data_IF_038264160930
#
_entry.id   IF_038264160930
#
_cell.length_a   1.000
_cell.length_b   1.000
_cell.length_c   1.000
_cell.angle_alpha   90.00
_cell.angle_beta   90.00
_cell.angle_gamma   90.00
#
_symmetry.space_group_name_H-M   'P 1'
#
loop_
_entity.id
_entity.type
_entity.pdbx_description
1 polymer ?
#
# COMPACT_ATOMS: atom_id res chain seq x y z
N UNK A 1 5.77 10.42 -33.66
CA UNK A 1 5.45 9.59 -34.90
C UNK A 1 4.15 9.48 -34.57
N UNK A 2 3.98 9.94 -36.06
CA UNK A 2 1.90 10.18 -35.91
C UNK A 2 1.22 8.46 -36.29
N UNK A 3 1.87 7.85 -36.77
CA UNK A 3 1.48 6.14 -37.32
C UNK A 3 2.15 5.04 -36.43
N UNK A 4 2.86 5.39 -35.10
CA UNK A 4 3.61 4.73 -34.33
C UNK A 4 2.18 3.39 -33.61
N UNK A 5 2.58 2.18 -34.02
CA UNK A 5 1.86 0.93 -33.45
C UNK A 5 2.32 0.58 -32.35
N UNK A 6 3.96 1.22 -32.11
CA UNK A 6 4.30 0.37 -30.52
C UNK A 6 4.76 1.73 -29.69
N UNK A 7 4.40 2.92 -29.66
CA UNK A 7 4.75 3.85 -29.02
C UNK A 7 4.13 3.77 -27.52
N UNK A 8 3.13 2.90 -27.26
CA UNK A 8 2.63 2.78 -25.66
C UNK A 8 3.52 1.33 -25.55
N UNK A 9 4.12 0.54 -26.42
CA UNK A 9 4.69 -0.99 -26.13
C UNK A 9 6.33 -0.60 -25.22
N UNK A 10 6.66 0.19 -25.75
CA UNK A 10 8.70 0.81 -25.47
C UNK A 10 8.83 1.95 -25.18
N UNK A 11 8.65 2.19 -23.74
CA UNK A 11 9.45 3.47 -23.24
C UNK A 11 10.51 3.48 -22.89
N UNK A 12 11.67 2.62 -23.02
CA UNK A 12 12.76 3.03 -23.78
C UNK A 12 13.41 3.13 -24.85
N UNK A 13 12.56 4.35 -25.72
CA UNK A 13 13.35 4.95 -26.64
C UNK A 13 14.49 5.43 -26.80
N UNK A 14 14.43 6.47 -27.80
CA UNK A 14 15.99 7.45 -28.39
C UNK A 14 15.09 8.84 -27.05
N UNK A 15 16.71 8.63 -26.71
CA UNK A 15 16.20 9.88 -25.33
C UNK A 15 16.15 9.41 -24.03
N UNK A 16 15.94 10.49 -22.92
CA UNK A 16 15.34 10.13 -21.63
C UNK A 16 14.06 9.74 -21.37
N UNK A 17 13.67 8.73 -20.60
CA UNK A 17 12.07 8.30 -20.30
C UNK A 17 11.64 9.58 -19.31
N UNK A 18 10.94 9.84 -20.70
CA UNK A 18 9.72 11.21 -20.70
C UNK A 18 8.42 11.01 -19.71
N UNK A 19 7.90 9.53 -19.38
CA UNK A 19 6.91 9.30 -19.07
C UNK A 19 7.11 9.74 -17.71
N UNK A 20 8.28 9.32 -17.09
CA UNK A 20 9.25 9.39 -15.26
C UNK A 20 8.95 11.15 -15.33
N UNK A 21 9.06 12.14 -16.05
CA UNK A 21 8.99 13.50 -16.03
C UNK A 21 7.60 14.07 -15.46
N UNK A 22 6.57 13.04 -15.77
CA UNK A 22 5.21 13.45 -15.94
C UNK A 22 4.70 12.99 -14.36
N UNK A 23 5.19 11.77 -13.92
CA UNK A 23 4.96 11.15 -12.47
C UNK A 23 4.34 12.26 -11.18
N UNK A 24 3.50 12.03 -10.64
CA UNK A 24 3.44 13.08 -9.40
C UNK A 24 4.45 14.51 -9.55
N UNK A 25 4.38 15.25 -11.01
CA UNK A 25 4.76 16.56 -11.40
C UNK A 25 4.02 17.13 -11.30
N UNK A 26 4.27 18.41 -11.52
CA UNK A 26 3.45 19.88 -11.44
C UNK A 26 3.96 20.89 -12.59
N UNK A 27 4.35 19.90 -14.10
CA UNK A 27 5.21 20.10 -15.01
C UNK A 27 4.15 20.45 -16.29
N UNK A 28 3.18 19.81 -15.98
CA UNK A 28 2.05 19.56 -17.32
C UNK A 28 0.92 18.68 -17.37
N UNK A 29 0.00 19.08 -18.38
CA UNK A 29 -1.31 17.98 -17.50
C UNK A 29 -0.94 16.71 -18.82
N UNK A 30 -1.01 15.73 -18.74
CA UNK A 30 -1.19 14.68 -20.08
C UNK A 30 -2.19 14.95 -20.41
N UNK A 31 -2.49 15.16 -21.83
CA UNK A 31 -3.65 14.67 -22.37
C UNK A 31 -4.61 13.27 -23.19
N UNK A 32 -3.13 12.47 -22.96
CA UNK A 32 -3.04 11.21 -23.53
C UNK A 32 -2.35 10.33 -22.51
N UNK A 33 -2.39 9.25 -22.30
CA UNK A 33 -1.71 8.22 -21.71
C UNK A 33 -1.96 7.06 -22.09
N UNK A 34 -0.41 6.37 -22.92
CA UNK A 34 -0.91 4.81 -23.02
C UNK A 34 -0.25 3.42 -22.02
N UNK A 35 -0.73 2.59 -21.98
CA UNK A 35 -0.07 1.74 -21.02
C UNK A 35 -0.32 0.52 -21.67
N UNK A 36 0.30 -0.44 -20.89
CA UNK A 36 0.43 -2.22 -21.24
C UNK A 36 -0.56 -2.44 -20.28
N UNK A 37 -1.64 -3.27 -20.53
CA UNK A 37 -2.32 -4.20 -19.63
C UNK A 37 -2.16 -5.45 -19.47
N UNK A 38 -2.53 -6.22 -18.40
CA UNK A 38 -1.99 -7.65 -18.32
C UNK A 38 -2.92 -7.99 -19.03
N UNK A 39 -2.88 -8.78 -20.01
CA UNK A 39 -4.15 -9.97 -20.86
C UNK A 39 -4.59 -10.72 -19.78
N UNK A 40 -5.94 -11.01 -20.07
CA UNK A 40 -6.57 -12.37 -18.95
C UNK A 40 -5.81 -13.37 -19.21
N UNK A 41 -5.77 -13.85 -18.07
CA UNK A 41 -4.84 -15.04 -17.70
C UNK A 41 -6.22 -16.38 -18.45
N UNK A 42 -5.43 -17.42 -18.75
CA UNK A 42 -6.61 -18.48 -18.87
C UNK A 42 -6.79 -18.86 -18.05
N UNK A 43 -6.17 -19.13 -16.78
CA UNK A 43 -6.68 -19.52 -15.51
C UNK A 43 -6.04 -18.62 -13.99
N UNK A 44 -6.54 -19.06 -13.29
CA UNK A 44 -6.32 -17.88 -11.99
C UNK A 44 -6.86 -18.90 -10.64
N UNK A 45 -5.71 -18.33 -9.51
CA UNK A 45 -6.27 -18.77 -8.60
C UNK A 45 -6.16 -18.00 -7.58
N UNK A 46 -7.16 -17.02 -6.85
CA UNK A 46 -6.96 -16.03 -5.79
C UNK A 46 -6.73 -16.71 -4.42
N UNK A 47 -6.20 -16.23 -3.65
CA UNK A 47 -6.15 -16.99 -2.28
C UNK A 47 -6.02 -15.50 -1.08
N UNK A 48 -5.95 -16.25 0.22
CA UNK A 48 -5.91 -14.82 1.21
C UNK A 48 -4.81 -16.35 2.48
N UNK A 49 -4.01 -15.21 3.05
CA UNK A 49 -2.83 -16.07 3.91
C UNK A 49 -3.10 -14.92 5.26
N UNK A 50 -3.75 -15.42 6.59
CA UNK A 50 -4.12 -15.18 7.88
C UNK A 50 -3.07 -15.32 8.34
N UNK A 51 -2.45 -14.71 9.80
CA UNK A 51 -1.41 -14.95 10.69
C UNK A 51 -1.91 -14.05 12.14
N UNK A 52 -2.12 -14.58 12.86
CA UNK A 52 -2.53 -14.20 14.39
C UNK A 52 -1.70 -13.57 15.01
N UNK A 53 -0.57 -12.88 15.09
CA UNK A 53 0.36 -12.36 15.85
C UNK A 53 0.98 -11.29 14.89
N UNK A 54 1.20 -10.26 15.96
CA UNK A 54 2.06 -8.58 15.17
C UNK A 54 3.26 -8.81 14.50
N UNK A 55 3.83 -9.71 15.35
CA UNK A 55 5.66 -9.84 14.57
C UNK A 55 5.37 -10.20 13.20
N UNK A 56 4.59 -11.71 12.66
CA UNK A 56 3.95 -12.46 11.81
C UNK A 56 4.08 -11.43 10.66
N UNK A 57 4.30 -10.20 10.20
CA UNK A 57 4.55 -9.58 8.96
C UNK A 57 5.63 -9.99 8.51
N UNK A 58 6.65 -10.27 9.92
CA UNK A 58 7.97 -10.57 9.18
C UNK A 58 7.83 -11.97 8.15
N UNK A 59 7.31 -13.11 9.20
CA UNK A 59 6.95 -14.38 8.39
C UNK A 59 6.72 -14.15 7.20
N UNK A 60 5.75 -13.40 6.48
CA UNK A 60 4.57 -13.19 5.42
C UNK A 60 5.61 -12.67 4.84
N UNK A 61 6.75 -12.09 5.01
CA UNK A 61 7.33 -11.20 3.68
C UNK A 61 8.43 -12.30 3.42
N UNK A 62 9.24 -12.45 4.72
CA UNK A 62 10.21 -13.38 3.91
C UNK A 62 9.41 -14.79 3.55
N UNK A 63 8.26 -15.18 3.72
CA UNK A 63 7.96 -16.24 2.66
C UNK A 63 7.71 -15.66 1.35
N UNK A 64 6.78 -14.31 0.99
CA UNK A 64 6.59 -14.02 0.30
C UNK A 64 7.69 -13.63 -1.04
N UNK A 65 8.96 -13.00 -0.38
CA UNK A 65 10.07 -12.88 -1.18
C UNK A 65 10.46 -13.28 -2.26
N UNK A 66 10.63 -14.76 -1.86
CA UNK A 66 11.19 -15.58 -2.77
C UNK A 66 10.19 -16.10 -3.85
N UNK A 67 8.90 -16.15 -3.55
CA UNK A 67 7.56 -16.38 -4.12
C UNK A 67 7.68 -15.41 -5.30
N UNK A 68 7.87 -14.01 -4.99
CA UNK A 68 8.12 -12.91 -6.06
C UNK A 68 8.83 -13.00 -6.90
N UNK A 69 10.02 -12.97 -6.31
CA UNK A 69 11.59 -12.96 -6.99
C UNK A 69 11.56 -14.26 -8.11
N UNK A 70 10.79 -15.53 -7.83
CA UNK A 70 10.58 -16.39 -8.38
C UNK A 70 9.34 -16.56 -9.46
N UNK A 71 8.87 -15.55 -9.95
CA UNK A 71 7.36 -15.17 -10.36
C UNK A 71 6.68 -16.08 -9.97
N UNK A 72 6.80 -16.54 -9.11
CA UNK A 72 5.70 -17.62 -8.93
C UNK A 72 4.28 -17.31 -7.97
N UNK A 73 4.26 -16.06 -7.45
CA UNK A 73 3.47 -14.82 -7.33
C UNK A 73 3.72 -13.54 -7.78
N UNK A 74 2.94 -13.48 -9.03
CA UNK A 74 3.44 -12.43 -10.18
C UNK A 74 2.74 -11.04 -9.87
N UNK A 75 1.21 -11.09 -9.05
CA UNK A 75 0.40 -10.06 -8.97
C UNK A 75 1.17 -9.31 -7.34
N UNK A 76 0.78 -7.84 -7.77
CA UNK A 76 0.88 -6.79 -6.45
C UNK A 76 0.23 -7.49 -5.11
N UNK A 77 0.74 -7.52 -4.21
CA UNK A 77 0.25 -8.50 -3.07
C UNK A 77 -0.09 -7.42 -1.77
N UNK A 78 -1.18 -7.62 -1.62
CA UNK A 78 -1.81 -6.75 -0.44
C UNK A 78 -1.41 -7.25 0.86
N UNK A 79 -0.96 -6.74 1.69
CA UNK A 79 -1.26 -6.80 3.36
C UNK A 79 -1.83 -5.77 3.89
N UNK A 80 -3.06 -6.34 4.55
CA UNK A 80 -3.91 -5.35 5.45
C UNK A 80 -3.66 -5.52 6.77
N UNK A 81 -3.69 -4.92 7.73
CA UNK A 81 -3.63 -4.79 9.02
C UNK A 81 -5.30 -5.20 9.58
N UNK A 82 -5.56 -5.99 10.92
CA UNK A 82 -6.74 -6.19 11.31
C UNK A 82 -7.09 -5.12 11.24
N UNK A 83 -7.37 -4.01 11.60
CA UNK A 83 -8.10 -2.47 11.71
C UNK A 83 -8.34 -1.80 10.40
N UNK A 84 -6.95 -1.87 9.41
CA UNK A 84 -7.61 -1.42 8.17
C UNK A 84 -8.52 -2.39 7.53
N UNK A 85 -8.28 -3.96 7.61
CA UNK A 85 -9.64 -4.59 7.23
C UNK A 85 -10.77 -4.04 7.89
N UNK A 86 -11.06 -4.23 9.03
CA UNK A 86 -12.47 -3.66 9.76
C UNK A 86 -12.72 -2.72 9.69
N UNK A 87 -11.93 -1.65 9.47
CA UNK A 87 -12.33 -0.06 8.41
C UNK A 87 -13.18 -0.13 7.07
N UNK A 88 -12.44 -0.97 6.55
CA UNK A 88 -13.07 -1.69 4.75
C UNK A 88 -13.93 -1.96 5.33
N UNK A 89 -14.81 -2.64 5.92
CA UNK A 89 -15.87 -3.48 6.58
C UNK A 89 -17.04 -2.41 6.98
N UNK A 90 -16.43 -1.31 6.86
CA UNK A 90 -17.64 0.02 7.83
C UNK A 90 -17.32 -0.08 9.33
N UNK A 91 -16.45 -1.05 9.36
CA UNK A 91 -16.49 -0.78 11.40
C UNK A 91 -15.63 1.20 12.17
N UNK A 92 -15.61 1.20 12.89
CA UNK A 92 -15.02 2.79 13.43
C UNK A 92 -14.72 2.10 14.46
N UNK A 93 -13.61 3.09 15.40
CA UNK A 93 -12.82 3.25 16.73
C UNK A 93 -13.54 3.16 17.91
N UNK A 94 -15.00 3.73 17.59
CA UNK A 94 -16.26 4.04 18.56
C UNK A 94 -16.58 2.79 18.87
N UNK A 95 -16.45 1.61 17.98
CA UNK A 95 -16.94 0.06 18.13
C UNK A 95 -16.29 -0.57 19.41
N UNK A 96 -15.29 -0.21 19.49
CA UNK A 96 -14.04 -1.21 19.88
C UNK A 96 -14.18 0.19 21.48
N UNK A 97 -13.78 -0.67 22.63
CA UNK A 97 -13.29 -0.61 24.17
C UNK A 97 -11.97 0.35 23.92
N UNK A 98 -12.26 0.99 24.77
CA UNK A 98 -11.03 1.90 25.44
C UNK A 98 -11.22 3.31 25.00
N UNK A 99 -9.87 4.18 25.54
CA UNK A 99 -9.63 5.46 25.11
C UNK A 99 -7.83 5.46 23.85
N UNK A 100 -7.99 6.46 23.33
CA UNK A 100 -6.43 6.16 22.63
C UNK A 100 -6.50 5.38 21.50
N UNK A 101 -4.63 5.25 21.50
CA UNK A 101 -5.00 3.83 20.20
C UNK A 101 -5.11 2.69 20.84
N UNK A 102 -5.25 1.22 19.95
CA UNK A 102 -5.65 0.07 20.24
C UNK A 102 -4.69 -0.79 20.88
N UNK A 103 -4.23 -1.82 21.73
CA UNK A 103 -3.07 -2.35 22.24
C UNK A 103 -3.28 -3.37 21.00
N UNK A 104 -1.91 -3.91 20.83
CA UNK A 104 -1.47 -5.51 19.80
C UNK A 104 -2.47 -7.13 20.06
N UNK A 105 -3.21 -6.44 21.48
CA UNK A 105 -4.08 -7.87 22.30
C UNK A 105 -5.78 -7.04 21.40
N UNK A 106 -5.40 -5.88 21.47
CA UNK A 106 -6.82 -5.79 21.58
C UNK A 106 -7.30 -5.52 19.69
N UNK A 107 -5.92 -5.14 19.10
CA UNK A 107 -5.93 -5.48 17.64
C UNK A 107 -6.71 -6.64 17.27
N UNK A 108 -5.66 -7.74 17.77
CA UNK A 108 -5.49 -8.97 17.46
C UNK A 108 -7.09 -9.77 17.70
N UNK A 109 -8.21 -9.41 18.67
CA UNK A 109 -8.80 -9.90 19.21
C UNK A 109 -10.19 -9.16 17.98
N UNK A 110 -10.15 -7.91 17.43
CA UNK A 110 -10.81 -7.45 16.50
C UNK A 110 -10.81 -8.07 15.30
N UNK A 111 -9.46 -8.63 14.76
CA UNK A 111 -9.29 -9.06 13.56
C UNK A 111 -10.16 -10.53 13.89
N UNK A 112 -9.67 -11.14 15.01
CA UNK A 112 -10.56 -12.29 14.89
C UNK A 112 -12.04 -12.63 14.79
N UNK A 113 -12.62 -11.34 16.20
CA UNK A 113 -14.06 -11.25 15.56
C UNK A 113 -14.46 -11.15 14.02
N UNK A 114 -13.38 -11.01 13.13
CA UNK A 114 -14.31 -10.87 12.15
C UNK A 114 -13.75 -11.81 11.41
N UNK A 115 -13.34 -13.16 11.92
CA UNK A 115 -12.66 -13.91 11.08
C UNK A 115 -11.08 -13.71 10.45
N UNK A 116 -10.92 -12.64 10.76
CA UNK A 116 -9.32 -12.27 10.43
C UNK A 116 -7.82 -12.64 11.15
N UNK A 117 -7.14 -12.39 10.73
CA UNK A 117 -5.84 -12.28 11.91
C UNK A 117 -5.25 -11.27 11.70
N UNK A 118 -4.30 -11.06 12.77
CA UNK A 118 -3.62 -9.49 12.42
C UNK A 118 -2.93 -9.04 11.16
N UNK A 119 -2.57 -9.78 10.37
CA UNK A 119 -2.24 -9.59 9.48
C UNK A 119 -2.67 -10.40 8.36
N UNK A 120 -3.27 -9.88 7.28
CA UNK A 120 -4.14 -10.34 5.97
C UNK A 120 -3.57 -9.78 4.59
N UNK A 121 -2.77 -10.90 4.45
CA UNK A 121 -2.34 -11.23 2.65
C UNK A 121 -3.40 -11.84 1.78
N UNK A 122 -3.50 -10.66 0.75
CA UNK A 122 -3.84 -11.18 -0.64
C UNK A 122 -3.38 -11.32 -1.95
N UNK A 123 -3.36 -12.85 -2.87
CA UNK A 123 -2.36 -12.84 -3.63
C UNK A 123 -3.30 -14.09 -4.50
N UNK A 124 -2.40 -13.66 -6.07
CA UNK A 124 -2.75 -14.67 -6.93
C UNK A 124 -2.44 -15.02 -7.92
N UNK A 125 -2.64 -16.03 -8.70
CA UNK A 125 -1.72 -17.03 -8.96
C UNK A 125 -2.52 -17.06 -10.93
N UNK A 126 -1.65 -16.87 -11.70
CA UNK A 126 -2.05 -16.41 -13.31
C UNK A 126 -1.19 -17.74 -13.71
N UNK A 127 -1.64 -18.17 -15.06
CA UNK A 127 -1.34 -19.19 -15.79
C UNK A 127 -2.12 -19.79 -16.98
N UNK A 128 -1.65 -20.74 -17.20
CA UNK A 128 -2.12 -22.24 -17.89
C UNK A 128 -2.93 -22.81 -17.18
N UNK A 129 -4.18 -23.44 -17.30
CA UNK A 129 -4.76 -24.68 -16.39
C UNK A 129 -3.96 -25.36 -15.91
N UNK A 130 -3.02 -26.31 -16.24
CA UNK A 130 -2.60 -27.33 -15.89
C UNK A 130 -0.70 -26.44 -15.28
N UNK A 131 -0.71 -25.49 -14.74
CA UNK A 131 0.07 -24.53 -14.28
C UNK A 131 -0.14 -24.05 -13.09
N UNK A 132 -1.64 -23.76 -12.84
CA UNK A 132 -1.99 -23.19 -11.67
C UNK A 132 -2.18 -23.59 -10.82
N UNK A 133 -2.68 -25.13 -10.26
CA UNK A 133 -2.84 -25.68 -9.31
C UNK A 133 -0.69 -26.07 -9.07
N UNK A 134 -0.15 -26.52 -9.51
CA UNK A 134 1.10 -26.54 -8.98
C UNK A 134 1.57 -25.34 -8.55
N UNK A 135 1.43 -24.73 -8.59
CA UNK A 135 1.84 -23.17 -8.40
C UNK A 135 1.27 -22.93 -6.66
N UNK A 136 -0.36 -23.36 -7.12
CA UNK A 136 -1.16 -23.19 -5.75
C UNK A 136 -0.41 -24.66 -4.47
N UNK A 137 -0.06 -25.40 -4.50
CA UNK A 137 0.50 -26.25 -3.91
C UNK A 137 1.99 -25.95 -3.10
N UNK A 138 2.86 -25.25 -4.09
CA UNK A 138 3.82 -24.39 -3.74
C UNK A 138 3.13 -23.12 -2.46
N UNK A 139 2.77 -22.21 -3.27
CA UNK A 139 1.95 -21.12 -1.99
C UNK A 139 1.40 -21.61 -0.75
N UNK A 140 0.75 -22.66 -1.40
CA UNK A 140 -0.32 -23.07 0.05
C UNK A 140 1.22 -23.92 0.79
N UNK A 141 1.79 -24.62 0.64
CA UNK A 141 3.12 -25.63 1.39
C UNK A 141 4.02 -24.52 1.79
N UNK A 142 4.20 -22.98 1.26
CA UNK A 142 5.26 -22.41 1.91
C UNK A 142 4.43 -21.53 2.95
N UNK A 143 3.72 -21.30 2.53
CA UNK A 143 2.64 -19.96 3.93
C UNK A 143 2.16 -21.47 5.29
N UNK A 144 1.94 -22.44 5.02
CA UNK A 144 1.95 -23.40 5.69
C UNK A 144 2.43 -23.60 6.92
N UNK A 145 3.51 -22.64 6.56
CA UNK A 145 5.40 -23.10 7.35
C UNK A 145 4.88 -22.15 8.41
N UNK A 146 4.32 -21.28 8.23
CA UNK A 146 3.98 -19.99 9.29
C UNK A 146 3.11 -20.94 10.44
N UNK A 147 3.66 -20.38 11.82
CA UNK A 147 2.86 -21.14 12.66
C UNK A 147 1.37 -20.38 13.26
N UNK A 148 -0.18 -21.17 13.16
CA UNK A 148 -1.00 -20.26 13.35
C UNK A 148 -1.59 -19.75 12.13
N UNK A 149 -0.48 -19.88 10.78
CA UNK A 149 -1.35 -19.12 9.33
C UNK A 149 -2.44 -20.16 8.70
N UNK A 150 -3.50 -19.67 8.70
CA UNK A 150 -4.29 -19.81 8.20
C UNK A 150 -4.59 -19.81 5.97
N UNK A 151 -4.29 -20.58 5.66
CA UNK A 151 -4.31 -20.86 3.79
C UNK A 151 -5.64 -20.90 3.05
N UNK A 152 -6.33 -19.74 2.70
CA UNK A 152 -7.65 -19.69 2.19
C UNK A 152 -7.74 -19.34 0.97
N UNK A 153 -8.24 -20.60 -0.32
CA UNK A 153 -8.74 -20.24 -1.42
C UNK A 153 -10.23 -20.16 -1.49
N UNK A 154 -11.29 -20.07 -1.00
CA UNK A 154 -12.71 -20.92 -1.28
C UNK A 154 -13.57 -19.31 -0.46
N UNK A 155 -12.88 -18.48 0.59
CA UNK A 155 -12.87 -17.59 1.41
C UNK A 155 -14.25 -18.10 2.58
N UNK A 156 -14.19 -18.98 2.64
CA UNK A 156 -14.38 -19.63 3.94
C UNK A 156 -14.12 -19.23 5.43
N UNK A 157 -15.26 -18.59 6.02
CA UNK A 157 -15.11 -17.98 7.21
C UNK A 157 -14.83 -16.42 7.00
N UNK A 158 -14.48 -15.80 6.45
CA UNK A 158 -14.41 -14.32 5.16
C UNK A 158 -15.71 -13.95 5.05
N UNK A 159 -15.74 -12.22 5.71
CA UNK A 159 -16.87 -11.71 5.32
C UNK A 159 -16.88 -11.74 3.77
N UNK A 160 -17.97 -12.22 3.10
CA UNK A 160 -18.33 -12.42 1.86
C UNK A 160 -18.20 -10.89 1.33
N UNK A 161 -17.79 -9.44 1.28
CA UNK A 161 -18.13 -8.08 1.09
C UNK A 161 -16.51 -8.34 0.94
N UNK A 162 -15.51 -8.38 1.98
CA UNK A 162 -14.25 -8.16 2.22
C UNK A 162 -13.85 -9.05 0.98
N UNK A 163 -14.02 -10.67 1.16
CA UNK A 163 -13.27 -11.52 0.08
C UNK A 163 -13.94 -11.11 -1.05
N UNK A 164 -14.87 -10.70 -1.61
CA UNK A 164 -15.58 -9.89 -2.80
C UNK A 164 -14.70 -8.70 -3.71
N UNK A 165 -14.59 -7.76 -2.66
CA UNK A 165 -13.56 -6.85 -2.88
C UNK A 165 -11.81 -7.34 -3.26
N UNK A 166 -11.36 -7.85 -2.14
CA UNK A 166 -9.96 -8.17 -2.26
C UNK A 166 -9.87 -9.24 -3.70
N UNK A 167 -10.35 -10.07 -3.67
CA UNK A 167 -10.23 -11.43 -4.67
C UNK A 167 -10.81 -10.63 -5.91
N UNK A 168 -11.54 -9.94 -5.83
CA UNK A 168 -12.09 -8.96 -7.65
C UNK A 168 -11.27 -8.21 -7.99
N UNK A 169 -10.01 -7.32 -7.09
CA UNK A 169 -9.25 -6.40 -7.62
C UNK A 169 -8.06 -7.59 -8.33
N UNK A 170 -8.02 -8.49 -7.99
CA UNK A 170 -6.88 -8.96 -8.93
C UNK A 170 -7.58 -10.16 -9.76
N UNK A 171 -8.89 -10.22 -10.12
CA UNK A 171 -9.50 -10.43 -11.44
C UNK A 171 -9.83 -9.66 -12.30
N UNK A 172 -9.65 -8.11 -12.14
CA UNK A 172 -9.92 -6.84 -12.95
C UNK A 172 -11.58 -6.48 -12.37
N UNK A 173 -11.79 -6.94 -11.35
CA UNK A 173 -13.20 -6.42 -10.94
C UNK A 173 -13.12 -4.76 -9.94
N UNK A 174 -13.06 -3.45 -10.78
CA UNK A 174 -12.69 -2.26 -9.77
C UNK A 174 -13.69 -2.12 -8.78
N UNK A 175 -13.40 -1.76 -7.27
CA UNK A 175 -13.98 -1.56 -6.31
C UNK A 175 -13.35 -0.57 -5.53
N UNK A 176 -13.55 0.39 -4.68
CA UNK A 176 -13.25 1.63 -4.20
C UNK A 176 -13.74 1.07 -2.69
N UNK A 177 -13.27 0.48 -2.27
CA UNK A 177 -13.20 0.19 -0.05
C UNK A 177 -12.46 0.80 0.51
N UNK A 178 -11.60 1.31 -0.01
CA UNK A 178 -10.47 2.38 0.19
C UNK A 178 -10.93 3.55 0.36
N UNK A 179 -11.79 4.01 0.37
CA UNK A 179 -12.45 5.23 0.29
C UNK A 179 -13.45 5.29 1.94
N UNK A 180 -13.54 3.76 2.47
CA UNK A 180 -14.41 3.95 3.82
C UNK A 180 -13.45 4.15 4.93
N UNK A 181 -12.09 3.97 4.56
CA UNK A 181 -11.00 3.85 5.91
C UNK A 181 -11.28 4.77 7.12
N UNK A 182 -11.40 6.33 5.89
CA UNK A 182 -11.57 7.71 6.86
C UNK A 182 -12.31 7.53 7.86
N UNK A 183 -13.72 6.59 7.26
CA UNK A 183 -14.43 6.63 8.21
C UNK A 183 -14.53 6.00 9.55
N UNK A 184 -13.36 5.29 10.05
CA UNK A 184 -12.31 4.65 10.75
C UNK A 184 -12.71 5.86 12.20
N UNK A 185 -12.12 6.91 12.23
CA UNK A 185 -12.33 8.48 12.83
C UNK A 185 -12.59 9.45 12.52
N UNK A 186 -12.67 9.46 11.16
CA UNK A 186 -13.37 11.33 10.34
C UNK A 186 -13.98 10.82 9.17
N UNK A 187 -13.89 11.60 8.08
CA UNK A 187 -14.39 11.79 7.14
C UNK A 187 -13.47 12.07 6.14
N UNK A 188 -12.05 12.07 5.94
CA UNK A 188 -10.98 12.22 5.67
C UNK A 188 -9.71 11.82 5.89
N UNK A 189 -8.88 11.83 5.58
CA UNK A 189 -7.64 11.17 5.91
C UNK A 189 -5.96 11.65 4.99
N UNK A 190 -5.24 11.90 5.97
CA UNK A 190 -3.68 11.45 5.20
C UNK A 190 -3.18 10.72 5.09
N UNK A 191 -2.14 10.84 4.09
CA UNK A 191 -1.21 9.07 4.47
C UNK A 191 0.17 9.61 4.27
N UNK A 192 0.88 8.41 5.05
CA UNK A 192 2.66 8.83 5.02
C UNK A 192 2.61 7.29 4.23
N UNK A 193 3.48 6.95 2.90
CA UNK A 193 3.71 6.47 1.65
C UNK A 193 4.84 5.61 1.85
N UNK A 194 5.79 4.88 3.09
CA UNK A 194 6.83 4.38 2.81
C UNK A 194 7.22 3.58 2.34
N UNK A 195 8.39 3.39 1.74
CA UNK A 195 8.91 2.24 0.73
C UNK A 195 9.97 1.29 1.52
N UNK A 196 9.44 -0.34 1.62
CA UNK A 196 11.19 -1.18 2.03
C UNK A 196 11.30 -2.01 1.09
N UNK A 197 12.03 -2.95 0.97
CA UNK A 197 12.32 -4.16 0.56
C UNK A 197 11.43 -5.22 0.83
N UNK A 198 11.03 -6.49 -0.17
CA UNK A 198 10.41 -7.45 0.17
C UNK A 198 11.44 -8.37 1.42
N UNK A 199 11.41 -8.01 3.00
CA UNK A 199 12.33 -8.56 3.22
C UNK A 199 11.69 -8.45 4.95
N UNK A 200 11.32 -9.27 5.67
CA UNK A 200 10.57 -9.29 6.59
C UNK A 200 11.08 -8.34 8.08
N UNK A 201 12.41 -8.15 8.10
CA UNK A 201 12.95 -7.70 9.32
C UNK A 201 12.37 -5.91 8.98
N UNK A 202 13.00 -5.99 7.51
CA UNK A 202 12.77 -3.81 7.17
C UNK A 202 11.21 -3.71 7.70
N UNK A 203 10.24 -4.92 6.77
CA UNK A 203 8.84 -4.14 7.27
C UNK A 203 8.08 -4.18 8.50
N UNK A 204 8.44 -5.28 8.94
CA UNK A 204 8.93 -5.34 10.69
C UNK A 204 9.29 -3.96 11.87
N UNK A 205 10.45 -3.87 11.28
CA UNK A 205 11.11 -2.27 11.48
C UNK A 205 10.58 -1.33 11.26
N UNK A 206 9.61 -1.09 9.96
CA UNK A 206 8.91 0.21 9.69
C UNK A 206 8.15 0.09 10.22
N UNK A 207 7.04 -1.18 10.35
CA UNK A 207 5.87 -0.95 10.62
C UNK A 207 6.15 -0.56 12.90
N UNK A 208 6.72 -0.89 13.29
CA UNK A 208 7.01 -0.60 14.79
C UNK A 208 7.26 0.74 14.72
N UNK A 209 7.84 1.08 13.69
CA UNK A 209 8.43 2.76 14.26
C UNK A 209 7.06 3.31 13.80
N UNK A 210 6.38 2.69 13.24
CA UNK A 210 5.34 4.06 12.12
C UNK A 210 3.88 3.64 13.58
N UNK A 211 4.16 2.63 13.40
CA UNK A 211 2.87 2.20 14.91
C UNK A 211 3.32 3.42 15.99
N UNK A 212 4.49 3.25 16.93
CA UNK A 212 4.27 3.92 18.03
C UNK A 212 4.46 5.57 17.41
N UNK A 213 4.83 6.22 16.19
CA UNK A 213 4.58 7.58 16.02
C UNK A 213 3.26 7.58 16.02
N UNK A 214 2.32 6.85 15.61
CA UNK A 214 0.90 6.53 15.49
C UNK A 214 0.34 7.15 16.46
N UNK A 215 0.32 6.08 17.64
CA UNK A 215 0.23 5.79 19.13
C UNK A 215 0.74 7.25 20.09
N UNK A 216 2.25 7.86 19.99
CA UNK A 216 2.04 8.72 20.24
C UNK A 216 1.48 9.97 20.20
N UNK A 217 0.90 9.99 18.71
CA UNK A 217 -0.30 11.57 18.00
C UNK A 217 -1.82 10.87 18.38
N UNK A 218 -2.20 9.90 19.21
CA UNK A 218 -3.09 9.45 19.50
C UNK A 218 -4.24 8.77 18.00
N UNK A 219 -3.15 8.50 17.29
CA UNK A 219 -3.55 7.50 16.10
C UNK A 219 -3.68 5.67 16.36
N UNK A 220 -4.73 5.14 16.03
CA UNK A 220 -4.40 4.00 15.61
C UNK A 220 -3.53 3.60 14.37
N UNK A 221 -2.86 2.26 14.19
CA UNK A 221 -2.16 2.18 12.74
C UNK A 221 -3.02 1.40 11.91
N UNK A 222 -3.36 2.05 10.86
CA UNK A 222 -4.41 1.74 9.99
C UNK A 222 -3.11 1.61 8.58
N UNK A 223 -2.73 0.44 8.29
CA UNK A 223 -1.97 0.35 7.68
C UNK A 223 -1.80 -0.50 6.46
N UNK A 224 -1.90 -0.93 5.61
CA UNK A 224 -2.11 -1.50 4.04
C UNK A 224 -1.00 -2.04 3.42
N UNK A 225 0.17 -2.54 3.39
CA UNK A 225 1.54 -3.07 2.09
C UNK A 225 1.39 -3.83 1.50
N UNK A 226 1.97 -3.31 0.32
CA UNK A 226 1.51 -4.21 -1.04
C UNK A 226 2.70 -3.81 -1.58
N UNK A 227 3.33 -5.53 -1.67
CA UNK A 227 4.35 -6.20 -2.06
C UNK A 227 4.46 -5.93 -3.98
N UNK A 228 5.44 -5.59 -4.57
CA UNK A 228 4.90 -5.37 -6.01
C UNK A 228 5.66 -6.57 -6.52
N UNK A 229 7.43 -6.20 -6.71
CA UNK A 229 8.40 -7.43 -7.03
C UNK A 229 9.57 -7.14 -6.10
N UNK A 230 10.22 -5.95 -6.27
CA UNK A 230 11.33 -6.46 -5.02
C UNK A 230 11.17 -5.25 -3.93
N UNK A 231 9.91 -4.29 -3.95
CA UNK A 231 9.27 -3.81 -3.09
C UNK A 231 8.10 -3.64 -2.23
N UNK A 232 8.25 -3.39 -1.09
CA UNK A 232 6.49 -3.14 -0.60
C UNK A 232 6.60 -1.21 -0.40
N UNK A 233 5.29 -0.97 -0.84
CA UNK A 233 4.72 0.12 -0.35
C UNK A 233 3.93 -0.13 0.54
N UNK A 234 4.36 0.87 1.38
CA UNK A 234 3.09 0.91 2.73
C UNK A 234 2.36 1.86 2.79
N UNK A 235 1.32 1.96 3.04
CA UNK A 235 -0.07 2.95 3.06
C UNK A 235 -0.37 3.17 4.63
N UNK A 236 0.06 4.18 5.53
CA UNK A 236 -0.50 4.61 6.55
C UNK A 236 -1.61 5.58 6.64
N UNK A 237 -2.83 5.39 7.12
CA UNK A 237 -3.48 5.89 7.20
C UNK A 237 -4.42 6.89 8.38
N UNK A 238 -3.89 8.22 8.18
CA UNK A 238 -4.55 9.03 9.38
C UNK A 238 -5.78 9.75 9.51
N UNK A 239 -6.75 9.06 9.58
CA UNK A 239 -8.03 9.81 9.18
C UNK A 239 -8.38 10.96 10.37
N UNK A 240 -9.07 11.72 9.34
CA UNK A 240 -9.26 13.22 10.50
C UNK A 240 -10.67 13.54 10.18
N UNK A 241 -11.56 14.09 11.06
CA UNK A 241 -12.78 14.91 10.99
C UNK A 241 -12.66 16.50 10.50
N UNK A 242 -12.83 16.74 9.23
CA UNK A 242 -12.80 18.21 8.80
C UNK A 242 -13.52 19.30 9.12
N UNK A 243 -15.01 18.65 10.00
CA UNK A 243 -15.26 19.97 11.09
C UNK A 243 -14.53 20.16 12.47
N UNK A 244 -13.60 19.49 12.79
CA UNK A 244 -12.61 19.63 13.87
C UNK A 244 -11.12 20.31 13.48
N UNK A 245 -10.95 21.69 13.29
CA UNK A 245 -9.25 21.70 12.70
C UNK A 245 -8.34 21.17 13.60
N UNK A 246 -8.36 20.86 14.76
CA UNK A 246 -7.21 20.51 15.25
C UNK A 246 -7.18 18.94 15.13
N UNK A 247 -7.95 17.98 14.41
CA UNK A 247 -7.82 16.76 14.29
C UNK A 247 -7.03 16.65 13.23
N UNK A 248 -7.26 17.77 11.97
CA UNK A 248 -6.93 17.59 10.83
C UNK A 248 -5.39 18.26 11.05
N UNK A 249 -5.18 19.14 11.45
CA UNK A 249 -3.66 19.57 12.17
C UNK A 249 -3.10 18.60 12.96
N UNK A 250 -3.24 17.65 13.43
CA UNK A 250 -2.95 16.20 14.22
C UNK A 250 -2.17 15.70 13.39
N UNK A 251 -3.66 15.04 12.49
CA UNK A 251 -3.37 13.97 11.31
C UNK A 251 -2.19 14.81 10.61
N UNK A 252 -1.35 15.64 10.51
CA UNK A 252 -0.71 16.57 9.52
C UNK A 252 0.81 16.50 10.00
N UNK A 253 0.26 16.68 10.93
CA UNK A 253 1.52 16.50 12.17
C UNK A 253 2.05 15.41 12.52
N UNK A 254 1.14 14.20 12.47
CA UNK A 254 1.55 12.73 13.03
C UNK A 254 2.04 12.45 11.38
N UNK A 255 1.85 12.52 10.38
CA UNK A 255 1.85 12.58 8.81
C UNK A 255 3.47 13.39 9.04
N UNK A 256 3.83 13.93 9.06
CA UNK A 256 5.19 14.77 9.24
C UNK A 256 6.13 14.16 10.08
N UNK A 257 5.80 13.38 11.06
CA UNK A 257 6.60 13.06 12.02
C UNK A 257 7.14 11.65 11.63
N UNK A 258 5.83 11.07 11.10
CA UNK A 258 6.25 9.83 10.29
C UNK A 258 7.18 9.81 8.68
N UNK A 259 6.98 10.77 8.26
CA UNK A 259 7.89 11.03 6.73
C UNK A 259 9.37 10.95 7.66
N UNK A 260 9.53 12.19 8.80
CA UNK A 260 11.09 12.03 9.37
C UNK A 260 11.55 10.89 9.67
N UNK A 261 11.05 10.55 10.52
CA UNK A 261 11.02 9.51 11.34
C UNK A 261 11.68 8.03 10.35
N UNK A 262 10.81 7.94 9.36
CA UNK A 262 11.03 7.37 8.10
C UNK A 262 12.25 6.92 7.43
N UNK A 263 12.55 7.97 7.04
CA UNK A 263 13.31 9.11 6.10
C UNK A 263 15.09 9.05 7.04
N UNK A 264 14.84 8.94 8.73
CA UNK A 264 15.97 8.80 9.38
C UNK A 264 16.69 7.33 9.60
N UNK A 265 15.46 6.36 8.94
CA UNK A 265 15.29 5.41 9.61
C UNK A 265 15.48 4.35 7.88
N UNK A 266 15.83 5.36 7.18
CA UNK A 266 16.22 4.77 5.59
C UNK A 266 14.92 4.42 4.49
N UNK A 267 13.80 4.99 4.85
CA UNK A 267 12.51 4.75 3.97
C UNK A 267 12.33 5.99 3.70
N UNK A 268 12.45 5.74 1.99
CA UNK A 268 11.93 6.76 1.36
C UNK A 268 10.49 6.53 1.19
N UNK A 269 9.60 7.62 0.96
CA UNK A 269 8.51 7.84 0.45
C UNK A 269 7.85 7.36 -0.95
N UNK A 270 7.05 6.61 -1.33
CA UNK A 270 6.33 6.38 -2.70
C UNK A 270 5.91 7.56 -3.18
N UNK A 271 5.05 7.80 -2.67
CA UNK A 271 4.10 8.76 -2.83
C UNK A 271 3.97 10.13 -2.61
N UNK A 272 4.13 10.83 -2.32
CA UNK A 272 3.94 12.07 -1.63
C UNK A 272 2.50 12.96 -1.58
N UNK A 273 1.62 12.76 -0.76
CA UNK A 273 0.23 13.66 -0.67
C UNK A 273 0.45 14.57 -0.68
N UNK A 274 -1.16 15.22 -1.76
CA UNK A 274 -1.04 17.11 -1.53
C UNK A 274 -0.92 17.58 -0.45
N UNK A 275 -0.39 18.71 0.19
CA UNK A 275 0.47 19.15 0.97
C UNK A 275 1.50 18.54 2.00
N UNK A 276 1.76 17.27 1.80
CA UNK A 276 3.51 16.46 2.13
C UNK A 276 4.14 16.78 1.43
N UNK A 277 4.08 17.52 0.38
CA UNK A 277 5.50 17.45 -1.08
C UNK A 277 6.70 18.16 -0.25
N UNK A 278 6.37 19.42 0.21
CA UNK A 278 7.79 20.34 1.14
C UNK A 278 8.13 19.32 2.08
N UNK A 279 7.67 18.58 3.42
CA UNK A 279 7.93 17.51 3.83
C UNK A 279 8.76 16.49 3.49
N UNK A 280 8.72 15.80 2.00
CA UNK A 280 8.86 14.86 1.58
C UNK A 280 10.31 15.46 1.23
N UNK A 281 9.70 16.66 0.67
CA UNK A 281 11.52 17.20 0.01
C UNK A 281 12.64 17.61 1.10
N UNK A 282 12.22 17.82 2.10
CA UNK A 282 12.84 18.28 3.19
C UNK A 282 14.01 17.06 3.83
N UNK A 283 13.69 15.67 3.46
CA UNK A 283 13.93 14.45 3.92
C UNK A 283 15.38 14.36 2.86
N UNK A 284 15.34 14.40 1.83
CA UNK A 284 16.80 14.52 0.97
C UNK A 284 18.27 15.39 1.49
N UNK A 285 18.97 15.01 1.33
CA UNK A 285 19.89 15.19 1.92
C UNK A 285 20.95 16.15 0.69
N UNK A 286 20.38 16.49 -0.14
CA UNK A 286 20.97 17.26 -1.45
C UNK A 286 20.17 18.25 -1.87
N UNK A 287 20.46 19.23 -2.67
CA UNK A 287 19.02 20.23 -3.19
C UNK A 287 19.20 19.62 -5.05
N UNK A 288 20.24 18.49 -5.12
CA UNK A 288 20.12 18.21 -6.80
C UNK A 288 18.75 18.09 -6.83
N UNK A 289 17.99 17.27 -6.55
CA UNK A 289 16.59 16.62 -6.90
C UNK A 289 15.57 18.15 -7.00
N UNK A 290 15.65 19.18 -5.97
CA UNK A 290 14.71 20.17 -6.33
C UNK A 290 15.19 20.82 -7.20
N UNK A 291 16.46 21.35 -7.53
CA UNK A 291 16.94 22.19 -8.42
C UNK A 291 16.82 21.68 -9.85
N UNK A 292 17.00 20.86 -10.12
CA UNK A 292 16.47 19.55 -11.29
C UNK A 292 14.78 19.99 -11.63
N UNK A 293 14.39 19.68 -10.65
CA UNK A 293 13.04 19.76 -10.67
C UNK A 293 12.29 21.47 -10.93
N UNK A 294 13.05 22.58 -10.67
CA UNK A 294 12.96 23.95 -10.38
C UNK A 294 12.66 24.24 -11.95
N UNK A 295 14.47 23.63 -12.47
CA UNK A 295 14.71 24.18 -13.49
C UNK A 295 13.82 23.73 -15.21
N UNK A 296 13.28 22.35 -14.51
CA UNK A 296 12.62 21.63 -15.75
C UNK A 296 11.32 22.39 -15.75
N UNK A 297 10.42 22.68 -14.48
CA UNK A 297 9.27 23.29 -14.33
C UNK A 297 9.56 24.72 -15.10
N UNK A 298 10.83 25.69 -14.84
CA UNK A 298 10.85 26.85 -15.22
C UNK A 298 10.48 26.55 -17.23
N UNK A 299 11.15 25.79 -17.57
CA UNK A 299 11.42 25.43 -18.67
C UNK A 299 10.34 25.14 -19.86
N UNK A 300 9.34 24.04 -18.45
CA UNK A 300 7.96 23.13 -19.30
C UNK A 300 6.42 24.66 -18.74
N UNK A 301 6.94 25.35 -17.80
CA UNK A 301 5.82 26.21 -17.42
C UNK A 301 6.35 27.29 -16.88
N UNK A 302 6.72 28.20 -17.46
CA UNK A 302 7.69 29.40 -17.80
C UNK A 302 6.72 30.98 -17.09
N UNK A 303 5.26 30.14 -17.39
CA UNK A 303 4.22 31.18 -16.73
C UNK A 303 3.27 30.75 -15.02
N UNK A 304 3.93 29.59 -14.54
CA UNK A 304 3.65 28.97 -13.69
C UNK A 304 1.80 28.66 -13.50
N UNK A 305 1.62 28.51 -14.45
CA UNK A 305 0.36 28.07 -14.95
C UNK A 305 -0.39 26.74 -13.60
N UNK A 306 0.53 25.99 -13.45
CA UNK A 306 0.32 24.51 -12.95
C UNK A 306 1.04 25.14 -11.25
N UNK A 307 0.14 24.99 -10.25
CA UNK A 307 0.63 25.59 -8.75
C UNK A 307 1.42 24.27 -8.61
N UNK A 308 2.54 24.39 -7.98
CA UNK A 308 3.18 23.53 -6.94
C UNK A 308 2.04 23.25 -5.87
N UNK A 309 1.99 21.69 -5.77
CA UNK A 309 0.44 21.65 -4.52
C UNK A 309 1.28 21.47 -3.55
#
# INVERSE_FOLDING_TARGET
MPKSTCWQLFKFGYGPWVDGLFTQSDFAVPTKVGMWMMPQPPAHQTFMVTVPKEDQLADLLDVLGPLKLNMVVANGVAVGSALHEAALLGKKRGDYDGKGPMTASAVTAAGEALGLGHWNLYGALYGLPGNVPILWDMVKGAFSSISGARVIADGKGIDPRLWAWRMGAMTGVVAEPRARVPAWSGDQAVSANPVSPVDGEEALRLYELSRDICAKHEFDYLGETVAIWRSTDHRQILPFATTQAESAARARECAAALIAAQAEAGFGQAIAEPGMRETVGKTFETKGLSTLHERVKKALDPTALFASA
#
